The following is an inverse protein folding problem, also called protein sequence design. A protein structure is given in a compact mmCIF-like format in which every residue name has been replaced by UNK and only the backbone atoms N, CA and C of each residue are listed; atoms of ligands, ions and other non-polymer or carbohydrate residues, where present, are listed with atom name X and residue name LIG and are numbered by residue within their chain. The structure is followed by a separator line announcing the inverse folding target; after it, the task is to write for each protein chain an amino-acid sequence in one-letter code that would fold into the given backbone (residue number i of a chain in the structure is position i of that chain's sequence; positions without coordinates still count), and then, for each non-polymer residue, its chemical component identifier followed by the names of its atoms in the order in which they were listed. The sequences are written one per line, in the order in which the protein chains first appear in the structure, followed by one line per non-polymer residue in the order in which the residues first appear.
data_IF_198324130340
#
_entry.id   IF_198324130340
#
_cell.length_a   1.000
_cell.length_b   1.000
_cell.length_c   1.000
_cell.angle_alpha   90.00
_cell.angle_beta   90.00
_cell.angle_gamma   90.00
#
_symmetry.space_group_name_H-M   'P 1'
#
loop_
_entity.id
_entity.type
_entity.pdbx_description
1 polymer ?
#
# COMPACT_ATOMS: atom_id res chain seq x y z
N UNK A 1 25.73 77.86 31.76
CA UNK A 1 26.54 76.83 32.31
C UNK A 1 25.47 75.64 32.56
N UNK A 2 24.83 75.59 33.24
CA UNK A 2 24.35 74.41 34.30
C UNK A 2 23.19 74.00 33.45
N UNK A 3 22.62 75.05 32.84
CA UNK A 3 20.98 74.27 31.49
C UNK A 3 22.04 73.13 30.64
N UNK A 4 23.21 73.59 30.07
CA UNK A 4 23.48 72.25 29.17
C UNK A 4 24.28 71.14 30.01
N UNK A 5 24.35 71.43 31.04
CA UNK A 5 24.83 70.01 31.80
C UNK A 5 23.73 69.31 31.96
N UNK A 6 22.22 69.91 32.62
CA UNK A 6 21.12 69.20 32.70
C UNK A 6 20.66 68.31 31.42
N UNK A 7 20.65 68.89 30.37
CA UNK A 7 20.51 68.36 28.81
C UNK A 7 20.90 67.07 28.56
N UNK A 8 22.22 67.65 28.91
CA UNK A 8 22.73 66.31 28.23
C UNK A 8 23.00 65.33 29.14
N UNK A 9 23.17 65.26 30.47
CA UNK A 9 22.78 64.25 31.81
C UNK A 9 21.36 63.36 31.22
N UNK A 10 20.07 64.38 30.95
CA UNK A 10 19.20 63.60 30.43
C UNK A 10 19.08 62.73 29.04
N UNK A 11 19.39 63.30 27.99
CA UNK A 11 20.05 62.96 26.53
C UNK A 11 20.61 61.25 27.21
N UNK A 12 21.73 61.58 27.99
CA UNK A 12 22.83 60.69 28.13
C UNK A 12 21.65 59.53 29.15
N UNK A 13 20.22 60.07 29.86
CA UNK A 13 19.79 58.87 30.54
C UNK A 13 18.91 57.99 29.72
N UNK A 14 18.45 58.74 28.63
CA UNK A 14 17.43 58.27 27.57
C UNK A 14 17.94 57.62 27.03
N UNK A 15 19.46 57.68 26.49
CA UNK A 15 20.09 56.67 25.63
C UNK A 15 20.68 55.30 26.31
N UNK A 16 20.74 55.49 27.25
CA UNK A 16 20.97 54.51 28.73
C UNK A 16 19.91 53.69 28.08
N UNK A 17 18.16 53.86 28.92
CA UNK A 17 17.14 53.40 28.61
C UNK A 17 16.92 52.99 27.16
N UNK A 18 17.21 53.51 26.19
CA UNK A 18 17.08 52.71 24.64
C UNK A 18 17.80 51.90 24.63
N UNK A 19 19.21 51.82 25.23
CA UNK A 19 19.99 50.58 24.80
C UNK A 19 19.72 49.49 25.72
N UNK A 20 19.31 49.52 27.08
CA UNK A 20 19.12 48.32 27.74
C UNK A 20 17.07 47.47 27.27
N UNK A 21 16.35 48.99 26.91
CA UNK A 21 15.19 48.61 26.60
C UNK A 21 15.92 47.45 24.81
N UNK A 22 16.90 47.68 24.32
CA UNK A 22 17.13 47.55 22.90
C UNK A 22 18.21 46.01 23.07
N UNK A 23 18.80 45.78 24.57
CA UNK A 23 19.10 44.59 25.17
C UNK A 23 18.28 43.47 25.05
N UNK A 24 17.65 44.13 26.12
CA UNK A 24 16.49 43.37 26.51
C UNK A 24 15.97 42.38 25.14
N UNK A 25 15.34 43.23 24.47
CA UNK A 25 14.63 42.32 22.98
C UNK A 25 15.54 41.96 22.21
N UNK A 26 17.07 42.33 22.28
CA UNK A 26 17.64 40.94 21.56
C UNK A 26 18.04 39.93 22.31
N UNK A 27 18.28 40.11 23.78
CA UNK A 27 18.05 38.36 24.47
C UNK A 27 16.40 37.54 24.55
N UNK A 28 15.44 38.85 24.33
CA UNK A 28 14.02 37.88 23.84
C UNK A 28 14.25 36.88 22.61
N UNK A 29 14.82 37.78 21.66
CA UNK A 29 14.42 37.42 19.92
C UNK A 29 15.94 36.08 20.20
N UNK A 30 16.78 35.96 20.62
CA UNK A 30 17.63 34.78 21.09
C UNK A 30 17.67 34.05 21.43
N UNK A 31 16.41 34.18 22.74
CA UNK A 31 15.99 32.66 23.76
C UNK A 31 14.78 32.36 22.35
N UNK A 32 14.16 33.38 21.74
CA UNK A 32 13.36 32.47 20.84
C UNK A 32 13.78 32.09 19.69
N UNK A 33 15.03 32.41 19.18
CA UNK A 33 15.84 31.47 18.02
C UNK A 33 16.41 30.71 18.78
N UNK A 34 16.76 30.31 19.84
CA UNK A 34 17.38 29.06 20.63
C UNK A 34 16.07 27.71 20.96
N UNK A 35 15.01 28.33 21.06
CA UNK A 35 13.78 27.83 21.04
C UNK A 35 13.29 27.22 19.91
N UNK A 36 13.47 27.94 18.48
CA UNK A 36 12.74 27.07 17.44
C UNK A 36 13.93 26.32 16.46
N UNK A 37 15.52 26.78 17.05
CA UNK A 37 16.62 25.95 16.82
C UNK A 37 16.09 24.35 17.66
N UNK A 38 15.20 24.36 19.09
CA UNK A 38 15.52 23.62 19.40
C UNK A 38 13.76 22.48 19.09
N UNK A 39 13.34 23.65 18.89
CA UNK A 39 11.55 22.76 17.88
C UNK A 39 12.14 22.11 16.71
N UNK A 40 12.91 22.70 15.95
CA UNK A 40 13.21 22.29 14.26
C UNK A 40 13.99 20.98 14.44
N UNK A 41 15.26 20.82 16.04
CA UNK A 41 16.12 19.84 16.02
C UNK A 41 14.79 18.00 16.45
N UNK A 42 14.07 18.77 17.16
CA UNK A 42 12.86 17.87 17.84
C UNK A 42 12.21 16.86 16.46
N UNK A 43 11.64 18.23 15.76
CA UNK A 43 11.14 17.63 14.32
C UNK A 43 11.70 16.78 13.23
N UNK A 44 13.44 17.41 13.40
CA UNK A 44 14.12 16.42 12.38
C UNK A 44 13.96 14.92 12.97
N UNK A 45 14.64 14.73 14.34
CA UNK A 45 14.56 13.93 15.18
C UNK A 45 13.26 12.76 14.86
N UNK A 46 12.32 13.48 15.09
CA UNK A 46 11.34 12.71 14.94
C UNK A 46 11.31 12.10 13.72
N UNK A 47 11.32 12.89 12.49
CA UNK A 47 10.84 12.66 11.06
C UNK A 47 12.11 11.71 11.18
N UNK A 48 13.52 11.56 11.26
CA UNK A 48 14.11 10.43 11.41
C UNK A 48 13.88 9.20 11.66
N UNK A 49 13.25 9.09 13.10
CA UNK A 49 13.11 8.07 13.44
C UNK A 49 11.49 7.09 12.71
N UNK A 50 10.44 8.09 12.51
CA UNK A 50 9.70 7.75 11.37
C UNK A 50 10.20 7.17 9.78
N UNK A 51 11.05 7.91 9.45
CA UNK A 51 11.50 7.34 8.30
C UNK A 51 12.45 5.52 8.71
N UNK A 52 13.12 5.75 9.92
CA UNK A 52 13.56 4.54 10.73
C UNK A 52 12.74 3.35 10.73
N UNK A 53 11.68 3.88 11.13
CA UNK A 53 10.47 2.86 11.36
C UNK A 53 10.13 2.53 10.26
N UNK A 54 9.37 3.24 9.44
CA UNK A 54 8.97 2.66 8.14
C UNK A 54 10.07 1.88 7.16
N UNK A 55 11.40 2.41 7.01
CA UNK A 55 12.57 1.27 6.64
C UNK A 55 12.70 -0.35 7.09
N UNK A 56 12.40 -0.09 8.31
CA UNK A 56 12.71 -1.47 9.14
C UNK A 56 11.12 -2.11 8.80
N UNK A 57 10.14 -1.63 8.62
CA UNK A 57 8.94 -2.31 8.14
C UNK A 57 9.08 -3.22 6.84
N UNK A 58 9.37 -1.94 5.74
CA UNK A 58 9.46 -2.30 4.74
C UNK A 58 10.69 -3.85 4.40
N UNK A 59 11.37 -3.77 5.01
CA UNK A 59 12.48 -4.67 5.28
C UNK A 59 12.31 -5.92 5.78
N UNK A 60 11.38 -6.00 6.38
CA UNK A 60 10.52 -7.14 7.43
C UNK A 60 9.85 -7.80 6.77
N UNK A 61 8.61 -6.97 5.67
CA UNK A 61 7.73 -7.42 4.61
C UNK A 61 8.77 -7.88 3.56
N UNK A 62 10.04 -7.61 2.92
CA UNK A 62 11.01 -8.26 2.18
C UNK A 62 11.53 -9.51 2.55
N UNK A 63 11.74 -9.13 3.49
CA UNK A 63 12.66 -10.82 4.44
C UNK A 63 11.42 -11.74 4.47
N UNK A 64 9.84 -11.07 4.47
CA UNK A 64 8.89 -12.04 4.88
C UNK A 64 8.48 -12.87 3.80
N UNK A 65 8.08 -11.68 2.17
CA UNK A 65 7.91 -12.34 1.40
C UNK A 65 9.20 -13.40 0.58
N UNK A 66 10.20 -13.02 0.90
CA UNK A 66 11.62 -13.85 0.39
C UNK A 66 11.65 -15.23 0.96
N UNK A 67 10.74 -15.16 2.31
CA UNK A 67 10.61 -16.55 2.78
C UNK A 67 9.59 -17.35 2.08
N UNK A 68 8.41 -16.82 1.98
CA UNK A 68 7.41 -17.37 1.43
C UNK A 68 7.79 -17.73 0.04
N UNK A 69 8.42 -17.05 -0.86
CA UNK A 69 8.65 -17.79 -1.97
C UNK A 69 9.67 -18.95 -2.16
N UNK A 70 11.06 -18.89 -0.94
CA UNK A 70 11.35 -19.49 -1.00
C UNK A 70 11.15 -21.39 -0.16
N UNK A 71 9.98 -20.88 0.48
CA UNK A 71 8.84 -22.03 0.96
C UNK A 71 8.41 -22.65 -0.10
N UNK A 72 7.76 -22.17 -0.98
CA UNK A 72 7.04 -22.10 -2.51
C UNK A 72 7.57 -23.07 -3.57
N UNK A 73 9.17 -22.37 -3.55
CA UNK A 73 9.86 -23.25 -4.52
C UNK A 73 10.21 -24.80 -4.03
N UNK A 74 10.84 -24.46 -2.23
CA UNK A 74 11.15 -25.73 -1.99
C UNK A 74 10.05 -26.70 -1.97
N UNK A 75 8.28 -26.19 -1.81
CA UNK A 75 7.56 -27.28 -2.54
C UNK A 75 7.23 -27.59 -3.40
N UNK A 76 7.31 -26.81 -4.62
CA UNK A 76 7.47 -27.22 -5.90
C UNK A 76 8.96 -28.16 -6.51
N UNK A 77 9.73 -27.92 -5.61
CA UNK A 77 10.80 -28.80 -5.99
C UNK A 77 10.78 -30.39 -5.07
N UNK A 78 10.04 -30.85 -4.34
CA UNK A 78 9.60 -31.88 -3.62
C UNK A 78 8.67 -32.24 -4.44
N UNK A 79 7.39 -31.75 -4.98
CA UNK A 79 6.63 -32.22 -5.83
C UNK A 79 7.16 -32.96 -7.34
N UNK A 80 7.98 -31.73 -7.78
CA UNK A 80 8.99 -32.78 -9.07
C UNK A 80 9.67 -33.53 -8.40
N UNK A 81 10.21 -33.73 -7.36
CA UNK A 81 11.41 -35.11 -6.74
C UNK A 81 10.18 -36.01 -6.63
N UNK A 82 8.86 -36.12 -5.75
CA UNK A 82 8.26 -36.90 -5.94
C UNK A 82 7.56 -37.57 -6.82
N UNK A 83 7.61 -36.69 -7.95
CA UNK A 83 6.76 -37.63 -9.56
C UNK A 83 7.99 -37.85 -10.21
N UNK A 84 9.24 -37.30 -9.83
CA UNK A 84 10.40 -38.03 -10.56
C UNK A 84 10.71 -39.66 -10.09
N UNK A 85 10.50 -39.66 -8.50
CA UNK A 85 10.57 -40.81 -7.25
C UNK A 85 9.37 -41.88 -8.24
N UNK A 86 8.43 -41.30 -8.34
CA UNK A 86 7.44 -42.03 -8.73
C UNK A 86 7.64 -42.85 -10.02
N UNK A 87 8.22 -42.43 -11.05
CA UNK A 87 7.92 -42.52 -12.12
C UNK A 87 9.78 -43.58 -12.26
N UNK A 88 10.85 -43.34 -11.34
CA UNK A 88 12.16 -44.04 -11.50
C UNK A 88 11.68 -45.29 -10.69
N UNK A 89 10.13 -45.36 -9.83
CA UNK A 89 9.63 -46.72 -9.64
C UNK A 89 9.25 -47.56 -10.20
N UNK A 90 8.12 -46.71 -11.30
CA UNK A 90 7.65 -47.80 -12.57
C UNK A 90 8.21 -47.90 -13.25
N UNK A 91 9.62 -46.99 -13.64
CA UNK A 91 10.89 -48.37 -14.50
C UNK A 91 11.46 -48.89 -13.80
N UNK A 92 11.70 -48.85 -12.45
CA UNK A 92 12.54 -50.08 -11.62
C UNK A 92 11.48 -51.48 -11.69
N UNK A 93 10.65 -50.96 -11.70
CA UNK A 93 9.30 -52.45 -11.66
C UNK A 93 9.53 -52.83 -12.83
N UNK A 94 10.23 -52.90 -14.24
CA UNK A 94 10.39 -53.78 -15.10
C UNK A 94 11.68 -54.46 -15.35
N UNK A 95 12.13 -54.91 -14.46
CA UNK A 95 13.52 -55.26 -14.67
C UNK A 95 14.30 -55.58 -13.27
N UNK A 96 14.01 -56.80 -12.87
CA UNK A 96 14.92 -58.01 -11.86
C UNK A 96 15.66 -58.31 -13.23
N UNK A 97 16.99 -58.19 -12.41
CA UNK A 97 18.55 -59.34 -12.53
C UNK A 97 19.29 -58.56 -11.54
N UNK A 98 19.70 -59.13 -10.81
CA UNK A 98 21.00 -58.77 -9.54
C UNK A 98 22.22 -59.21 -10.94
N UNK A 99 23.19 -58.04 -11.10
CA UNK A 99 24.58 -58.57 -11.28
C UNK A 99 25.24 -57.30 -10.10
N UNK A 100 26.27 -57.92 -8.87
CA UNK A 100 27.50 -57.77 -8.56
C UNK A 100 28.26 -56.77 -9.38
N UNK A 101 28.50 -55.41 -8.64
CA UNK A 101 29.87 -54.93 -9.08
C UNK A 101 30.53 -54.42 -7.65
N UNK A 102 31.39 -54.62 -6.64
CA UNK A 102 32.09 -53.80 -5.99
C UNK A 102 33.00 -52.80 -6.83
N UNK A 103 33.03 -51.84 -6.50
CA UNK A 103 34.22 -50.48 -6.71
C UNK A 103 33.93 -49.69 -6.17
N UNK A 104 34.79 -49.14 -4.90
CA UNK A 104 35.36 -47.83 -4.68
C UNK A 104 35.60 -47.06 -5.42
N UNK A 105 35.03 -45.48 -4.58
CA UNK A 105 35.10 -44.69 -4.33
C UNK A 105 36.46 -43.85 -5.58
N UNK A 106 36.62 -42.78 -6.32
CA UNK A 106 37.47 -41.77 -6.09
C UNK A 106 36.59 -40.42 -6.93
N UNK A 107 37.00 -39.13 -5.59
CA UNK A 107 36.64 -37.86 -5.81
C UNK A 107 37.89 -37.47 -7.24
N UNK A 108 37.02 -36.47 -7.66
CA UNK A 108 37.92 -35.74 -8.87
C UNK A 108 36.67 -34.22 -9.75
N UNK A 109 37.09 -33.26 -9.25
CA UNK A 109 36.31 -31.92 -9.33
C UNK A 109 36.88 -31.07 -10.18
N UNK A 110 36.26 -30.14 -11.04
CA UNK A 110 37.18 -28.93 -11.63
C UNK A 110 37.82 -29.64 -13.26
N UNK A 111 37.43 -28.32 -14.28
CA UNK A 111 37.05 -27.34 -14.50
C UNK A 111 36.88 -27.40 -16.37
N UNK A 112 35.92 -26.96 -17.01
CA UNK A 112 36.36 -25.58 -17.32
C UNK A 112 36.44 -25.34 -18.95
N UNK A 113 36.24 -23.96 -19.73
CA UNK A 113 36.59 -23.76 -21.02
C UNK A 113 35.59 -24.98 -22.45
N UNK A 114 35.45 -24.52 -23.48
CA UNK A 114 35.36 -23.42 -23.82
C UNK A 114 34.59 -23.50 -25.38
N UNK A 115 34.24 -22.23 -25.51
CA UNK A 115 34.30 -21.56 -27.04
C UNK A 115 33.02 -22.14 -28.15
N UNK A 116 32.35 -21.75 -28.95
CA UNK A 116 32.30 -20.18 -29.62
C UNK A 116 31.13 -20.64 -30.55
N UNK A 117 30.68 -19.06 -30.42
CA UNK A 117 30.39 -18.32 -31.71
C UNK A 117 29.76 -18.86 -32.89
N UNK A 118 28.69 -18.91 -33.59
CA UNK A 118 28.64 -18.25 -34.48
C UNK A 118 27.49 -18.16 -35.17
N UNK A 119 26.43 -17.15 -34.93
CA UNK A 119 25.74 -16.15 -35.83
C UNK A 119 25.43 -16.21 -37.06
N UNK A 120 24.24 -15.39 -37.11
CA UNK A 120 23.47 -14.98 -38.50
C UNK A 120 23.02 -16.20 -39.73
N UNK A 121 21.17 -15.99 -39.94
CA UNK A 121 20.87 -15.49 -41.10
C UNK A 121 19.95 -16.24 -41.71
N UNK A 122 18.65 -16.16 -41.64
CA UNK A 122 17.75 -15.50 -42.13
C UNK A 122 17.66 -15.30 -43.77
N UNK A 123 16.41 -15.95 -44.37
CA UNK A 123 15.41 -15.25 -45.41
C UNK A 123 15.69 -16.36 -46.92
N UNK A 124 14.33 -16.91 -47.43
CA UNK A 124 14.26 -16.90 -48.68
C UNK A 124 13.04 -17.30 -48.35
N UNK A 125 12.30 -17.11 -49.33
CA UNK A 125 11.10 -17.25 -50.18
C UNK A 125 10.47 -18.00 -51.40
N UNK A 126 9.24 -18.10 -51.45
CA UNK A 126 8.79 -19.50 -52.83
C UNK A 126 9.40 -18.78 -53.94
N UNK A 127 9.57 -20.20 -54.92
CA UNK A 127 8.80 -20.19 -56.08
C UNK A 127 8.48 -21.45 -56.76
N UNK A 128 7.17 -21.19 -57.57
CA UNK A 128 6.21 -22.37 -58.15
C UNK A 128 7.30 -23.29 -59.25
N UNK A 129 6.69 -24.40 -59.69
CA UNK A 129 6.08 -24.82 -61.25
C UNK A 129 7.26 -25.47 -62.13
N UNK A 130 6.95 -26.64 -62.38
CA UNK A 130 6.46 -27.59 -64.01
C UNK A 130 7.79 -28.83 -64.16
N UNK A 131 7.06 -30.05 -64.32
CA UNK A 131 6.37 -30.85 -65.43
C UNK A 131 7.64 -31.89 -66.05
N UNK A 132 8.22 -32.59 -65.98
CA UNK A 132 7.54 -34.21 -66.89
C UNK A 132 8.37 -35.58 -66.56
N UNK A 133 7.77 -36.79 -66.33
CA UNK A 133 8.02 -38.17 -66.02
C UNK A 133 8.33 -38.69 -67.44
N UNK A 134 9.04 -39.86 -67.29
CA UNK A 134 8.80 -41.12 -66.53
C UNK A 134 9.90 -42.08 -66.84
N UNK A 135 10.38 -43.17 -65.61
CA UNK A 135 10.35 -44.42 -65.67
C UNK A 135 9.66 -45.55 -64.75
N UNK A 136 9.71 -46.32 -64.95
CA UNK A 136 8.77 -47.78 -63.99
C UNK A 136 9.80 -49.01 -63.64
N UNK A 137 9.46 -49.48 -62.64
CA UNK A 137 10.24 -50.53 -61.68
C UNK A 137 9.57 -50.72 -60.41
N UNK A 138 9.50 -51.59 -59.83
CA UNK A 138 8.65 -52.20 -58.83
C UNK A 138 8.48 -52.31 -57.29
N UNK A 139 7.50 -52.15 -56.45
CA UNK A 139 6.76 -51.78 -55.18
C UNK A 139 7.62 -52.64 -53.96
N UNK A 140 8.76 -52.08 -53.69
CA UNK A 140 9.21 -52.36 -52.27
C UNK A 140 8.52 -51.91 -51.21
N UNK A 141 7.55 -52.40 -50.86
CA UNK A 141 7.19 -52.59 -49.27
C UNK A 141 6.99 -50.66 -48.19
N UNK A 142 6.30 -50.06 -48.51
CA UNK A 142 5.99 -49.34 -47.58
C UNK A 142 6.40 -49.33 -45.92
N UNK A 143 7.72 -48.90 -46.22
CA UNK A 143 8.11 -48.57 -44.45
C UNK A 143 7.01 -47.39 -44.36
N UNK A 144 6.35 -46.98 -43.66
CA UNK A 144 5.41 -46.13 -42.58
C UNK A 144 6.70 -45.08 -42.48
N UNK A 145 6.67 -43.91 -42.82
CA UNK A 145 7.58 -42.40 -42.26
C UNK A 145 8.12 -42.33 -40.73
N UNK A 146 9.20 -42.07 -40.30
CA UNK A 146 9.61 -42.19 -39.40
C UNK A 146 8.48 -40.70 -38.60
N UNK A 147 7.64 -41.30 -37.84
CA UNK A 147 7.19 -39.95 -36.87
C UNK A 147 8.34 -39.92 -36.22
N UNK A 148 9.07 -38.16 -36.52
CA UNK A 148 9.60 -37.63 -35.47
C UNK A 148 8.87 -37.65 -34.31
N UNK A 149 9.74 -38.59 -33.17
CA UNK A 149 9.39 -38.21 -31.45
C UNK A 149 10.20 -37.36 -31.32
N UNK A 150 9.24 -36.24 -30.23
CA UNK A 150 9.92 -35.50 -30.03
C UNK A 150 10.91 -35.57 -29.34
N UNK A 151 11.75 -34.40 -28.93
CA UNK A 151 12.75 -34.49 -27.71
C UNK A 151 12.62 -35.32 -26.64
N UNK A 152 13.24 -36.16 -25.75
CA UNK A 152 13.06 -36.24 -24.26
C UNK A 152 12.73 -35.39 -23.45
N UNK A 153 11.31 -35.25 -23.07
CA UNK A 153 10.62 -34.06 -21.68
C UNK A 153 9.52 -33.34 -23.10
N UNK A 154 9.44 -33.71 -24.32
CA UNK A 154 8.25 -32.84 -24.98
C UNK A 154 7.72 -33.63 -25.16
N UNK A 155 6.02 -33.21 -24.58
CA UNK A 155 4.46 -34.25 -24.85
C UNK A 155 3.99 -33.50 -26.26
N UNK A 156 3.63 -34.13 -26.86
CA UNK A 156 2.41 -33.72 -28.51
C UNK A 156 1.12 -33.19 -27.37
N UNK A 157 0.62 -32.00 -27.20
CA UNK A 157 -0.32 -31.27 -27.66
C UNK A 157 -1.08 -31.93 -28.00
N UNK A 158 -2.34 -32.35 -28.08
CA UNK A 158 -3.23 -32.49 -28.94
C UNK A 158 -3.99 -31.04 -29.52
N UNK A 159 -4.63 -31.07 -30.44
CA UNK A 159 -5.45 -29.71 -30.96
C UNK A 159 -6.49 -29.26 -29.96
N UNK A 160 -7.33 -30.34 -29.28
CA UNK A 160 -8.15 -29.83 -28.28
C UNK A 160 -7.61 -29.22 -27.06
N UNK A 161 -6.30 -29.79 -26.83
CA UNK A 161 -6.01 -28.79 -25.59
C UNK A 161 -5.11 -27.95 -26.05
N UNK A 162 -5.02 -27.73 -26.73
CA UNK A 162 -3.87 -26.69 -27.90
C UNK A 162 -5.04 -25.34 -27.84
N UNK A 163 -6.53 -25.65 -28.47
CA UNK A 163 -7.14 -24.62 -28.23
C UNK A 163 -7.76 -24.63 -27.07
N UNK A 164 -7.78 -25.31 -25.75
CA UNK A 164 -8.29 -25.28 -24.53
C UNK A 164 -7.36 -24.34 -23.75
N UNK A 165 -6.00 -24.71 -23.77
CA UNK A 165 -4.82 -23.77 -23.28
C UNK A 165 -4.98 -22.26 -23.90
N UNK A 166 -5.06 -22.07 -25.42
CA UNK A 166 -4.78 -20.77 -26.12
C UNK A 166 -6.33 -20.09 -25.71
N UNK A 167 -7.30 -20.67 -25.62
CA UNK A 167 -8.70 -19.90 -24.92
C UNK A 167 -8.81 -19.49 -23.41
N UNK A 168 -7.93 -20.16 -22.44
CA UNK A 168 -7.37 -19.56 -21.29
C UNK A 168 -6.18 -18.37 -20.96
N UNK A 169 -5.32 -18.77 -22.19
CA UNK A 169 -4.64 -17.99 -22.44
C UNK A 169 -5.00 -16.81 -22.47
N UNK A 170 -6.48 -15.91 -23.88
CA UNK A 170 -6.86 -15.45 -24.09
C UNK A 170 -8.07 -14.55 -22.62
N UNK A 171 -8.45 -15.72 -22.01
CA UNK A 171 -9.10 -15.06 -21.22
C UNK A 171 -8.48 -14.48 -20.03
N UNK A 172 -7.03 -15.21 -19.54
CA UNK A 172 -6.38 -14.47 -18.96
C UNK A 172 -6.06 -13.37 -18.51
N UNK A 173 -5.73 -12.82 -20.26
CA UNK A 173 -5.35 -12.07 -20.93
C UNK A 173 -6.13 -10.48 -20.87
N UNK A 174 -7.81 -11.10 -20.85
CA UNK A 174 -8.50 -10.66 -20.74
C UNK A 174 -8.84 -9.34 -19.23
N UNK A 175 -8.66 -10.39 -18.42
CA UNK A 175 -8.40 -9.98 -17.17
C UNK A 175 -7.24 -9.59 -16.58
N UNK A 176 -5.81 -9.45 -16.92
CA UNK A 176 -5.10 -8.67 -16.98
C UNK A 176 -5.37 -7.51 -17.71
N UNK A 177 -5.89 -7.19 -18.72
CA UNK A 177 -5.90 -5.41 -18.89
C UNK A 177 -7.08 -5.07 -18.21
N UNK A 178 -7.90 -6.13 -17.64
CA UNK A 178 -9.37 -5.39 -17.06
C UNK A 178 -8.50 -4.77 -15.78
N UNK A 179 -7.90 -5.69 -15.14
CA UNK A 179 -7.12 -5.31 -13.70
C UNK A 179 -5.98 -4.18 -14.14
N UNK A 180 -5.37 -3.82 -15.56
CA UNK A 180 -4.69 -3.09 -15.89
C UNK A 180 -5.10 -1.72 -16.11
N UNK A 181 -6.62 -1.77 -16.72
CA UNK A 181 -7.19 -0.61 -16.94
C UNK A 181 -8.08 -0.05 -15.53
N UNK A 182 -8.71 -0.92 -14.29
CA UNK A 182 -8.94 -0.85 -12.65
C UNK A 182 -7.84 -0.05 -11.98
N UNK A 183 -6.65 -0.69 -12.12
CA UNK A 183 -5.31 0.19 -11.65
C UNK A 183 -5.47 1.19 -12.08
N UNK A 184 -5.30 1.62 -13.34
CA UNK A 184 -5.28 3.19 -13.98
C UNK A 184 -6.08 4.22 -13.44
N UNK A 185 -7.30 3.49 -13.52
CA UNK A 185 -8.38 4.56 -13.14
C UNK A 185 -8.36 4.54 -11.41
N UNK A 186 -8.12 3.64 -10.46
CA UNK A 186 -7.20 4.22 -9.21
C UNK A 186 -6.40 5.02 -8.77
N UNK A 187 -5.23 4.87 -9.93
CA UNK A 187 -4.24 5.65 -9.92
C UNK A 187 -4.77 7.19 -10.27
N UNK A 188 -5.49 7.45 -11.34
CA UNK A 188 -6.21 8.68 -11.82
C UNK A 188 -6.82 9.18 -10.65
N UNK A 189 -7.70 8.76 -10.05
CA UNK A 189 -8.51 8.86 -8.76
C UNK A 189 -7.36 9.29 -7.16
N UNK A 190 -6.39 8.88 -7.28
CA UNK A 190 -5.79 8.88 -6.56
C UNK A 190 -4.72 10.06 -6.68
N UNK A 191 -4.63 10.30 -7.54
CA UNK A 191 -3.93 11.72 -8.57
C UNK A 191 -4.69 13.10 -8.01
N UNK A 192 -6.11 12.58 -8.34
CA UNK A 192 -6.98 13.54 -8.17
C UNK A 192 -7.19 14.09 -6.60
N UNK A 193 -7.75 13.21 -5.79
CA UNK A 193 -7.10 13.59 -4.81
C UNK A 193 -6.16 13.95 -3.80
N UNK A 194 -4.86 13.94 -4.37
CA UNK A 194 -4.34 14.00 -3.78
C UNK A 194 -3.90 15.47 -4.31
N UNK A 195 -3.83 15.60 -5.31
CA UNK A 195 -3.97 17.29 -6.07
C UNK A 195 -5.43 18.35 -5.07
N UNK A 196 -6.54 17.26 -4.92
CA UNK A 196 -7.48 18.89 -4.17
C UNK A 196 -7.10 18.56 -2.74
N UNK A 197 -6.75 17.38 -1.94
CA UNK A 197 -6.25 17.37 -0.91
C UNK A 197 -4.71 19.06 -0.71
N UNK A 198 -3.60 18.65 -1.44
CA UNK A 198 -2.77 19.79 -1.66
C UNK A 198 -3.49 21.31 -1.91
N UNK A 199 -4.40 21.21 -2.55
CA UNK A 199 -5.22 22.38 -2.59
C UNK A 199 -5.75 23.24 -1.35
N UNK A 200 -6.60 22.50 -0.81
CA UNK A 200 -6.75 22.58 0.25
C UNK A 200 -6.20 23.25 0.94
N UNK A 201 -5.09 22.26 1.39
CA UNK A 201 -3.47 22.81 2.29
C UNK A 201 -2.72 24.04 1.90
N UNK A 202 -2.87 24.09 1.22
CA UNK A 202 -2.35 25.49 0.40
C UNK A 202 -3.41 26.82 0.55
N UNK A 203 -4.63 26.64 0.63
CA UNK A 203 -5.50 27.26 1.15
C UNK A 203 -5.58 28.10 2.64
N UNK A 204 -5.67 26.83 3.49
CA UNK A 204 -5.63 26.81 4.66
C UNK A 204 -4.03 27.75 5.22
N UNK A 205 -3.06 27.04 4.26
CA UNK A 205 -1.96 27.78 4.91
C UNK A 205 -1.91 29.20 4.71
N UNK A 206 -2.21 29.72 2.99
CA UNK A 206 -2.91 31.49 3.03
C UNK A 206 -3.76 31.86 4.17
N UNK A 207 -4.80 31.40 4.37
CA UNK A 207 -5.50 31.80 5.41
C UNK A 207 -4.68 31.48 6.77
N UNK A 208 -4.18 31.05 7.36
CA UNK A 208 -3.40 30.84 8.55
C UNK A 208 -2.27 31.97 8.52
N UNK A 209 -1.65 32.16 7.37
CA UNK A 209 -0.65 33.10 6.98
C UNK A 209 -1.34 34.72 6.91
N UNK A 210 -2.61 34.98 6.64
CA UNK A 210 -3.30 36.07 6.60
C UNK A 210 -3.34 36.33 8.12
N UNK A 211 -4.21 35.40 8.48
CA UNK A 211 -5.07 35.47 10.13
C UNK A 211 -3.52 35.66 10.99
N UNK A 212 -2.20 35.13 10.64
CA UNK A 212 -0.87 35.66 11.47
C UNK A 212 -0.22 37.32 11.39
N UNK A 213 -0.66 37.40 9.92
CA UNK A 213 -0.27 38.91 9.55
C UNK A 213 -0.96 39.47 10.48
N UNK A 214 -2.24 39.77 10.46
CA UNK A 214 -3.59 40.61 11.32
C UNK A 214 -2.84 40.30 12.52
N UNK A 215 -2.61 39.68 13.14
CA UNK A 215 -2.71 39.06 14.42
C UNK A 215 -0.93 39.79 15.02
N UNK A 216 -0.54 40.05 14.30
CA UNK A 216 0.83 40.49 14.14
C UNK A 216 0.75 42.48 14.31
N UNK A 217 -0.41 42.51 13.54
CA UNK A 217 -0.70 44.15 13.39
C UNK A 217 -1.25 45.11 14.27
N UNK A 218 -2.37 44.09 15.07
CA UNK A 218 -3.29 43.94 15.92
C UNK A 218 -2.10 44.46 17.21
N UNK A 219 -0.78 44.06 17.60
CA UNK A 219 -0.13 43.84 18.39
C UNK A 219 0.74 44.60 18.45
N UNK A 220 1.12 45.85 17.48
CA UNK A 220 2.15 46.43 16.89
C UNK A 220 0.46 47.47 17.26
N UNK A 221 -0.59 47.78 16.84
CA UNK A 221 -1.52 48.54 17.26
C UNK A 221 -1.61 48.92 18.98
N UNK A 222 -1.88 47.88 19.67
CA UNK A 222 -1.89 47.99 20.77
C UNK A 222 -1.09 48.25 21.63
N UNK A 223 0.32 47.73 21.15
CA UNK A 223 2.09 48.42 21.91
C UNK A 223 2.03 49.85 21.59
N UNK A 224 1.36 50.65 20.23
CA UNK A 224 1.19 51.99 19.42
C UNK A 224 0.23 52.28 21.09
N UNK A 225 -1.07 52.35 20.95
CA UNK A 225 -1.91 52.98 21.76
C UNK A 225 -1.58 52.68 23.38
N UNK A 226 -1.32 51.86 23.38
CA UNK A 226 -0.54 51.63 25.45
C UNK A 226 0.51 52.83 25.43
N UNK A 227 1.44 52.47 24.60
CA UNK A 227 2.45 53.87 24.70
C UNK A 227 1.84 55.65 24.59
N UNK A 228 1.09 55.86 23.72
CA UNK A 228 0.27 56.93 23.36
C UNK A 228 -0.36 56.90 25.13
N UNK A 229 -1.20 56.44 25.64
CA UNK A 229 -1.76 56.54 27.29
C UNK A 229 -0.65 56.72 28.14
N UNK A 230 0.40 56.29 28.30
CA UNK A 230 1.71 55.96 29.08
C UNK A 230 1.77 57.48 28.74
N UNK A 231 2.36 58.01 27.54
CA UNK A 231 3.40 59.22 27.56
C UNK A 231 1.50 60.62 27.86
N UNK A 232 0.99 60.30 27.61
CA UNK A 232 -0.31 60.67 28.37
C UNK A 232 -0.49 61.29 30.10
N UNK A 233 -0.60 59.77 30.33
CA UNK A 233 -0.49 59.84 31.66
C UNK A 233 0.97 60.57 32.33
N UNK A 234 1.86 60.45 31.64
CA UNK A 234 2.78 61.23 32.02
C UNK A 234 3.07 62.85 31.55
N UNK A 235 2.36 62.89 30.74
CA UNK A 235 2.22 64.49 30.39
C UNK A 235 1.19 65.02 31.90
N UNK A 236 0.01 64.41 32.42
CA UNK A 236 -0.99 64.65 32.64
C UNK A 236 -0.49 64.50 34.49
N UNK A 237 0.40 63.93 34.57
CA UNK A 237 1.39 63.52 35.89
C UNK A 237 2.45 65.00 35.76
N UNK A 238 2.99 65.88 35.16
CA UNK A 238 3.81 66.47 35.46
C UNK A 238 3.37 67.96 35.07
N UNK A 239 2.08 68.44 35.04
CA UNK A 239 1.10 68.78 34.42
C UNK A 239 0.44 69.22 36.34
N UNK A 240 0.45 68.48 37.09
CA UNK A 240 -0.70 68.21 38.04
C UNK A 240 0.62 68.86 38.95
N UNK A 241 1.83 68.44 39.14
CA UNK A 241 3.13 68.28 39.87
C UNK A 241 3.08 70.46 39.62
N UNK A 242 3.47 70.66 38.63
CA UNK A 242 3.50 71.93 37.84
C UNK A 242 2.14 72.59 38.72
N UNK A 243 1.45 72.55 38.59
CA UNK A 243 -0.23 73.15 39.32
C UNK A 243 -0.25 72.95 41.26
N UNK A 244 0.18 71.83 41.41
CA UNK A 244 0.45 71.68 43.24
C UNK A 244 1.49 72.34 43.56
N UNK A 245 2.60 72.63 42.67
CA UNK A 245 3.95 73.78 42.87
C UNK A 245 3.71 75.56 42.84
N UNK A 246 2.73 75.75 41.78
CA UNK A 246 1.86 76.85 41.77
C UNK A 246 1.12 77.30 42.89
N UNK A 247 0.20 76.34 43.47
CA UNK A 247 -0.57 76.58 44.33
C UNK A 247 0.04 76.57 46.04
N UNK A 248 0.81 75.35 45.86
CA UNK A 248 1.87 76.05 46.65
C UNK A 248 2.31 77.42 47.47
N UNK A 249 3.37 78.02 45.47
CA UNK A 249 3.50 79.40 45.84
C UNK A 249 2.18 80.74 46.24
N UNK A 250 1.29 80.47 45.72
CA UNK A 250 0.23 81.36 45.96
C UNK A 250 -0.74 81.24 47.44
N UNK A 251 0.20 80.16 48.23
CA UNK A 251 -0.21 79.94 49.50
C UNK A 251 0.73 80.66 50.40
N UNK A 252 2.04 80.61 49.84
CA UNK A 252 3.48 80.90 50.68
C UNK A 252 3.77 82.59 50.38
N UNK A 253 3.26 84.09 50.05
CA UNK A 253 3.33 85.05 50.05
C UNK A 253 2.04 85.56 50.42
N UNK A 254 1.66 86.56 51.14
CA UNK A 254 2.51 87.41 51.83
C UNK A 254 1.86 87.74 53.77
N UNK A 255 2.81 88.09 54.73
CA UNK A 255 1.76 88.62 55.88
C UNK A 255 1.12 90.48 55.39
N UNK A 256 0.28 90.97 56.46
CA UNK A 256 0.27 91.92 56.60
C UNK A 256 0.09 93.28 56.16
N UNK A 257 -1.59 93.90 56.05
CA UNK A 257 -1.99 95.49 55.86
C UNK A 257 -1.80 96.38 55.05
N UNK A 258 -2.86 97.01 54.23
CA UNK A 258 -3.14 98.46 54.86
C UNK A 258 -4.07 98.63 53.82
N UNK A 259 -5.00 99.76 54.15
CA UNK A 259 -5.71 100.76 53.36
C UNK A 259 -5.99 100.57 52.11
N UNK A 260 -7.25 100.80 51.87
CA UNK A 260 -7.81 101.61 50.55
C UNK A 260 -8.69 100.83 50.13
N UNK A 261 -9.79 101.23 50.32
CA UNK A 261 -11.17 100.84 49.78
C UNK A 261 -11.08 101.44 48.10
N UNK A 262 -12.06 101.64 47.31
CA UNK A 262 -12.20 102.08 45.80
C UNK A 262 -11.63 101.55 44.65
N UNK A 263 -12.39 101.72 43.50
CA UNK A 263 -13.35 100.21 42.89
C UNK A 263 -12.89 100.32 41.33
N UNK A 264 -12.16 98.97 41.19
CA UNK A 264 -12.25 99.09 40.11
C UNK A 264 -11.98 97.21 39.06
N UNK A 265 -12.49 96.60 39.85
CA UNK A 265 -12.22 95.08 39.61
C UNK A 265 -13.61 94.69 39.16
N UNK A 266 -14.45 95.13 38.87
CA UNK A 266 -15.90 94.57 38.07
C UNK A 266 -15.58 94.59 36.97
N UNK A 267 -14.76 94.37 36.04
CA UNK A 267 -14.62 94.46 34.50
C UNK A 267 -13.90 93.09 34.04
N UNK A 268 -13.99 91.93 35.11
CA UNK A 268 -13.00 90.37 34.65
C UNK A 268 -14.22 89.48 34.76
N UNK A 269 -15.70 89.88 34.74
CA UNK A 269 -16.77 87.97 34.27
C UNK A 269 -16.34 87.64 32.86
N UNK A 270 -16.78 88.85 32.59
CA UNK A 270 -17.37 88.36 31.03
C UNK A 270 -16.41 87.40 30.22
N UNK A 271 -14.86 87.84 30.07
CA UNK A 271 -13.50 87.33 29.73
C UNK A 271 -13.22 86.29 30.12
N UNK A 272 -13.48 86.14 31.87
CA UNK A 272 -13.11 85.14 32.41
C UNK A 272 -14.53 83.91 32.00
N UNK A 273 -15.88 84.28 31.87
CA UNK A 273 -16.70 83.39 31.45
C UNK A 273 -16.82 83.37 30.07
N UNK A 274 -15.77 83.69 29.10
CA UNK A 274 -15.84 83.47 27.54
C UNK A 274 -15.25 82.40 27.03
N UNK A 275 -13.47 82.81 28.28
CA UNK A 275 -12.66 81.28 28.08
C UNK A 275 -13.43 80.06 28.83
N UNK A 276 -14.13 80.31 29.46
CA UNK A 276 -14.63 78.63 30.18
C UNK A 276 -15.76 78.67 29.27
N UNK A 277 -16.57 79.15 28.53
CA UNK A 277 -17.67 78.76 27.63
C UNK A 277 -16.64 78.32 26.16
N UNK A 278 -16.06 78.52 25.86
CA UNK A 278 -14.95 78.27 24.81
C UNK A 278 -14.05 76.34 25.47
N UNK A 279 -13.59 76.61 26.64
CA UNK A 279 -13.35 75.31 27.08
C UNK A 279 -14.41 74.01 27.07
N UNK A 280 -15.78 74.44 27.05
CA UNK A 280 -16.93 73.74 27.08
C UNK A 280 -17.51 73.24 25.85
N UNK A 281 -16.86 74.49 24.55
CA UNK A 281 -17.34 74.18 23.30
C UNK A 281 -16.43 73.19 22.82
N UNK A 282 -14.95 73.27 23.33
CA UNK A 282 -13.82 71.90 22.77
C UNK A 282 -14.18 70.74 23.03
N UNK A 283 -14.88 71.08 24.51
CA UNK A 283 -14.65 69.33 25.45
C UNK A 283 -16.10 68.97 25.09
N UNK A 284 -17.29 69.79 24.25
CA UNK A 284 -18.70 69.18 23.93
C UNK A 284 -18.10 68.78 22.67
N UNK A 285 -17.28 68.98 21.66
CA UNK A 285 -16.59 68.97 20.28
C UNK A 285 -15.76 67.65 20.27
N UNK A 286 -15.17 67.63 21.49
CA UNK A 286 -14.20 66.29 21.36
C UNK A 286 -14.91 65.12 22.10
N UNK A 287 -16.17 65.32 22.96
CA UNK A 287 -16.97 64.69 23.27
C UNK A 287 -17.91 63.81 22.12
N UNK A 288 -17.96 64.74 21.01
CA UNK A 288 -18.89 64.59 20.31
C UNK A 288 -18.39 62.99 18.75
N UNK A 289 -16.96 63.84 18.99
CA UNK A 289 -15.95 62.84 18.03
C UNK A 289 -15.88 61.71 18.74
N UNK A 290 -15.16 61.47 20.17
CA UNK A 290 -15.17 60.39 20.67
C UNK A 290 -16.44 59.32 20.53
N UNK A 291 -17.82 59.82 20.62
CA UNK A 291 -18.83 59.56 20.19
C UNK A 291 -19.07 58.88 19.11
N UNK A 292 -18.64 59.97 17.97
CA UNK A 292 -18.70 59.36 16.57
C UNK A 292 -17.41 58.02 16.23
N UNK A 293 -16.30 58.32 17.06
CA UNK A 293 -15.07 57.19 17.00
C UNK A 293 -15.87 55.62 17.60
N UNK A 294 -16.40 55.61 18.64
CA UNK A 294 -17.09 54.67 18.88
C UNK A 294 -18.47 54.31 18.60
N UNK A 295 -19.12 55.16 18.07
CA UNK A 295 -20.14 54.02 17.00
C UNK A 295 -19.65 53.97 15.37
N UNK A 296 -18.29 54.06 14.93
CA UNK A 296 -17.63 53.50 13.28
C UNK A 296 -17.10 52.20 14.27
N UNK A 297 -16.60 52.05 15.36
CA UNK A 297 -15.98 50.95 16.07
C UNK A 297 -16.79 50.23 16.25
N UNK A 298 -17.85 50.62 16.67
CA UNK A 298 -19.15 49.39 16.64
C UNK A 298 -20.11 48.94 15.64
N UNK A 299 -20.04 49.45 14.41
CA UNK A 299 -20.41 49.40 13.18
C UNK A 299 -19.28 48.25 12.92
N UNK A 300 -18.19 48.84 12.89
CA UNK A 300 -17.25 47.50 12.36
C UNK A 300 -17.16 46.25 12.93
N UNK A 301 -17.71 46.39 14.54
CA UNK A 301 -17.41 44.98 14.98
C UNK A 301 -18.75 43.92 14.54
N UNK A 302 -19.92 44.91 14.62
CA UNK A 302 -20.98 44.13 13.87
C UNK A 302 -20.66 43.30 12.42
N UNK A 303 -20.27 44.50 11.82
CA UNK A 303 -19.95 43.50 10.56
C UNK A 303 -18.38 42.25 10.75
N UNK A 304 -17.93 42.65 11.19
CA UNK A 304 -17.05 41.50 11.73
C UNK A 304 -17.98 40.11 12.12
N UNK A 305 -18.52 40.36 13.29
CA UNK A 305 -19.58 39.44 13.96
C UNK A 305 -20.67 38.51 12.81
N UNK A 306 -20.98 39.53 11.92
CA UNK A 306 -22.08 39.12 10.57
C UNK A 306 -20.93 37.47 9.97
N UNK A 307 -20.03 38.38 9.31
CA UNK A 307 -18.58 37.48 8.69
C UNK A 307 -18.08 36.29 9.56
N UNK A 308 -18.29 36.46 10.75
CA UNK A 308 -18.15 35.29 11.82
C UNK A 308 -18.89 34.23 11.85
N UNK A 309 -20.41 34.74 11.62
CA UNK A 309 -21.57 33.97 11.80
C UNK A 309 -21.75 33.66 10.48
N UNK A 310 -21.50 33.97 9.66
CA UNK A 310 -21.47 33.40 8.07
C UNK A 310 -20.65 32.39 7.86
N UNK A 311 -19.06 32.43 8.37
CA UNK A 311 -18.31 31.29 8.40
C UNK A 311 -18.55 30.58 9.15
N UNK A 312 -19.12 30.61 10.52
CA UNK A 312 -19.55 29.04 11.00
C UNK A 312 -20.69 28.05 10.71
N UNK A 313 -22.04 29.41 10.08
CA UNK A 313 -22.89 28.44 9.62
C UNK A 313 -21.97 27.75 7.84
N UNK A 314 -21.49 28.56 7.11
CA UNK A 314 -20.55 27.48 6.21
C UNK A 314 -19.96 26.60 7.06
N UNK A 315 -18.61 26.23 7.91
CA UNK A 315 -18.14 25.32 8.66
C UNK A 315 -19.16 24.26 8.85
N UNK A 316 -20.02 25.24 9.53
CA UNK A 316 -21.05 23.81 9.77
C UNK A 316 -21.92 23.13 8.84
N UNK A 317 -22.47 23.68 7.56
CA UNK A 317 -22.84 23.09 6.74
C UNK A 317 -21.65 22.28 5.97
N UNK A 318 -20.52 22.34 5.86
CA UNK A 318 -19.30 21.37 5.89
C UNK A 318 -19.51 19.97 6.50
N UNK A 319 -19.76 20.53 8.09
CA UNK A 319 -19.61 19.26 9.15
C UNK A 319 -20.77 18.36 8.54
N UNK A 320 -21.89 18.47 8.23
CA UNK A 320 -23.03 18.34 8.35
C UNK A 320 -23.06 17.96 6.38
N UNK A 321 -21.94 17.73 5.87
CA UNK A 321 -21.75 17.00 4.52
C UNK A 321 -21.15 15.87 4.52
N UNK A 322 -19.94 16.11 5.57
CA UNK A 322 -18.79 14.96 5.54
C UNK A 322 -19.39 14.32 6.35
N UNK A 323 -20.51 14.68 7.88
CA UNK A 323 -21.37 13.52 8.41
C UNK A 323 -21.85 12.46 7.48
N UNK A 324 -22.68 12.86 6.10
CA UNK A 324 -23.43 11.99 5.25
C UNK A 324 -23.04 11.55 4.33
N UNK A 325 -21.50 11.98 4.05
CA UNK A 325 -20.79 11.19 3.17
C UNK A 325 -20.25 10.07 3.94
N UNK A 326 -19.58 10.19 5.18
CA UNK A 326 -18.99 9.31 6.19
C UNK A 326 -20.04 8.36 6.56
N UNK A 327 -21.29 8.24 7.10
CA UNK A 327 -22.28 7.78 6.48
C UNK A 327 -22.79 6.56 5.73
N UNK A 328 -22.68 7.46 4.50
CA UNK A 328 -22.79 7.01 3.32
C UNK A 328 -22.02 5.63 3.07
N UNK A 329 -20.74 6.19 3.54
CA UNK A 329 -19.19 5.15 3.14
C UNK A 329 -19.36 4.06 4.18
N UNK A 330 -20.00 4.01 5.53
CA UNK A 330 -20.24 3.68 6.66
C UNK A 330 -21.47 2.38 5.97
N UNK A 331 -22.16 2.50 5.35
CA UNK A 331 -23.39 1.90 4.67
C UNK A 331 -22.91 0.91 3.83
N UNK A 332 -21.74 1.90 2.84
CA UNK A 332 -21.23 0.46 1.72
C UNK A 332 -20.25 -0.20 1.94
N UNK A 333 -19.90 -0.03 3.15
CA UNK A 333 -18.76 -1.04 3.89
C UNK A 333 -19.68 -1.77 4.19
N UNK A 334 -20.52 -1.78 5.14
CA UNK A 334 -21.52 -2.74 5.36
C UNK A 334 -21.81 -3.98 4.63
N UNK A 335 -22.45 -3.30 3.65
CA UNK A 335 -23.06 -3.84 2.14
C UNK A 335 -21.73 -5.01 1.70
N UNK A 336 -20.51 -4.65 1.16
CA UNK A 336 -19.44 -4.67 1.26
C UNK A 336 -18.95 -5.85 1.84
N UNK A 337 -18.87 -6.34 3.23
CA UNK A 337 -18.83 -6.96 4.64
C UNK A 337 -19.74 -7.95 3.87
N UNK A 338 -21.31 -8.14 3.99
CA UNK A 338 -22.12 -8.87 3.57
C UNK A 338 -21.53 -9.54 1.88
N UNK A 339 -21.38 -9.09 0.97
CA UNK A 339 -21.44 -9.68 -0.29
C UNK A 339 -20.08 -10.51 0.17
N UNK A 340 -19.44 -9.75 0.75
CA UNK A 340 -17.67 -11.15 1.16
C UNK A 340 -18.08 -11.98 2.10
N UNK A 341 -18.87 -12.26 2.75
CA UNK A 341 -19.04 -13.19 3.34
C UNK A 341 -20.28 -14.20 2.62
N UNK A 342 -21.15 -13.63 1.64
CA UNK A 342 -21.19 -14.33 0.52
C UNK A 342 -21.12 -15.64 0.14
N UNK A 343 -19.70 -14.48 -0.86
CA UNK A 343 -18.85 -15.62 -1.88
C UNK A 343 -17.92 -15.85 -1.15
N UNK A 344 -17.45 -15.98 0.00
CA UNK A 344 -16.80 -17.12 1.31
C UNK A 344 -17.61 -18.26 1.49
N UNK A 345 -19.16 -18.05 2.06
CA UNK A 345 -19.93 -19.09 1.64
C UNK A 345 -20.13 -20.22 0.35
N UNK A 346 -19.75 -19.55 -0.74
CA UNK A 346 -20.04 -20.11 -1.94
C UNK A 346 -18.43 -20.53 -2.30
N UNK A 347 -17.62 -20.09 -2.12
CA UNK A 347 -16.06 -20.54 -2.57
C UNK A 347 -15.92 -21.66 -1.34
N UNK A 348 -16.57 -21.91 0.02
CA UNK A 348 -16.74 -22.83 -0.03
C UNK A 348 -17.57 -24.34 0.10
N UNK A 349 -18.53 -24.15 -0.50
CA UNK A 349 -19.48 -25.09 -1.26
C UNK A 349 -18.68 -25.18 -2.20
N UNK A 350 -18.10 -24.14 -3.10
CA UNK A 350 -18.01 -24.72 -4.52
C UNK A 350 -16.67 -26.50 -4.03
N UNK A 351 -15.80 -25.49 -3.04
CA UNK A 351 -15.07 -26.23 -3.03
C UNK A 351 -15.40 -27.90 -2.27
N UNK A 352 -16.10 -27.67 -1.44
CA UNK A 352 -16.92 -28.85 -1.09
C UNK A 352 -17.20 -30.00 -2.01
N UNK A 353 -18.25 -29.31 -2.72
CA UNK A 353 -18.31 -29.72 -4.22
C UNK A 353 -17.60 -30.34 -5.35
N UNK A 354 -16.27 -29.30 -5.48
CA UNK A 354 -15.13 -30.08 -6.02
C UNK A 354 -14.47 -31.41 -5.28
N UNK A 355 -14.62 -31.23 -4.25
CA UNK A 355 -13.77 -32.17 -3.27
C UNK A 355 -14.91 -33.61 -3.44
N UNK A 356 -16.26 -33.59 -3.44
CA UNK A 356 -17.22 -34.64 -3.76
C UNK A 356 -17.06 -35.24 -4.81
N UNK A 357 -16.53 -34.29 -6.24
CA UNK A 357 -16.49 -35.05 -7.39
C UNK A 357 -15.60 -35.61 -7.79
N UNK A 358 -14.14 -35.06 -7.30
CA UNK A 358 -12.82 -35.47 -6.84
C UNK A 358 -13.21 -36.98 -6.47
N UNK A 359 -13.47 -37.54 -5.39
CA UNK A 359 -13.91 -38.74 -5.09
C UNK A 359 -14.96 -39.48 -5.83
N UNK A 360 -15.94 -39.06 -6.54
CA UNK A 360 -16.41 -39.99 -7.42
C UNK A 360 -15.96 -40.41 -8.66
N UNK A 361 -14.82 -39.38 -9.46
CA UNK A 361 -14.20 -39.70 -10.53
C UNK A 361 -13.19 -40.69 -9.78
N UNK A 362 -12.69 -41.08 -8.43
CA UNK A 362 -11.65 -42.09 -8.21
C UNK A 362 -12.44 -43.27 -7.98
N UNK A 363 -13.97 -43.39 -7.50
CA UNK A 363 -14.85 -44.19 -7.20
C UNK A 363 -14.80 -44.77 -8.81
N UNK A 364 -15.35 -44.24 -10.04
CA UNK A 364 -15.73 -44.59 -11.34
C UNK A 364 -14.32 -45.40 -11.65
N UNK A 365 -13.15 -44.75 -11.54
CA UNK A 365 -11.69 -45.13 -11.98
C UNK A 365 -11.72 -46.49 -11.25
N UNK A 366 -11.90 -46.50 -10.21
CA UNK A 366 -11.35 -48.32 -9.18
C UNK A 366 -12.63 -49.23 -9.86
N UNK A 367 -13.83 -48.59 -10.16
CA UNK A 367 -15.10 -49.62 -11.06
C UNK A 367 -14.01 -49.63 -12.06
N UNK A 368 -13.75 -49.01 -12.90
CA UNK A 368 -13.38 -49.30 -14.36
C UNK A 368 -12.30 -49.94 -14.23
N UNK A 369 -11.43 -50.04 -13.06
CA UNK A 369 -10.52 -50.94 -13.05
C UNK A 369 -10.50 -52.52 -12.96
N UNK A 370 -11.28 -52.57 -11.83
CA UNK A 370 -12.20 -54.10 -11.62
C UNK A 370 -12.77 -54.36 -12.77
N UNK A 371 -13.50 -53.97 -13.21
CA UNK A 371 -14.48 -54.32 -14.90
C UNK A 371 -13.24 -54.75 -15.30
N UNK A 372 -12.30 -53.87 -16.20
CA UNK A 372 -11.05 -54.51 -16.18
C UNK A 372 -10.25 -55.99 -16.27
N UNK A 373 -10.10 -55.94 -15.11
CA UNK A 373 -9.75 -57.30 -14.50
C UNK A 373 -10.36 -58.15 -15.17
N UNK A 374 -11.81 -58.04 -14.64
CA UNK A 374 -12.54 -58.71 -14.32
C UNK A 374 -12.88 -59.76 -16.59
N UNK A 375 -12.75 -58.58 -17.38
CA UNK A 375 -12.61 -59.04 -18.55
C UNK A 375 -11.41 -59.86 -19.08
N UNK A 376 -10.28 -59.51 -18.39
CA UNK A 376 -8.54 -59.99 -18.41
C UNK A 376 -8.81 -61.37 -18.19
N UNK A 377 -9.41 -61.94 -16.72
CA UNK A 377 -9.89 -63.28 -16.53
C UNK A 377 -10.73 -64.14 -17.03
N UNK A 378 -11.97 -63.37 -17.54
CA UNK A 378 -13.04 -63.76 -18.40
C UNK A 378 -12.19 -64.19 -19.84
N UNK A 379 -10.98 -63.59 -20.42
CA UNK A 379 -10.30 -63.61 -21.35
C UNK A 379 -9.23 -64.81 -21.84
N UNK A 380 -8.40 -65.14 -20.03
CA UNK A 380 -7.75 -66.00 -20.28
C UNK A 380 -8.58 -66.92 -19.89
N UNK A 381 -9.53 -67.10 -19.57
CA UNK A 381 -10.30 -68.59 -19.28
C UNK A 381 -10.74 -69.18 -20.40
N UNK A 382 -11.42 -68.04 -21.69
CA UNK A 382 -11.75 -68.26 -22.81
C UNK A 382 -10.43 -69.02 -23.58
N UNK A 383 -9.22 -68.47 -23.54
CA UNK A 383 -8.31 -68.89 -24.15
C UNK A 383 -7.81 -69.99 -24.01
N UNK A 384 -7.48 -70.69 -22.70
CA UNK A 384 -7.28 -71.86 -21.73
C UNK A 384 -8.08 -72.53 -22.76
N UNK A 385 -9.66 -72.23 -22.36
CA UNK A 385 -10.63 -73.59 -22.98
C UNK A 385 -10.51 -73.57 -24.40
N UNK A 386 -10.04 -73.06 -25.35
CA UNK A 386 -9.40 -73.11 -26.82
C UNK A 386 -8.18 -73.84 -27.01
N UNK A 387 -7.33 -73.72 -26.15
CA UNK A 387 -6.37 -74.36 -26.06
C UNK A 387 -6.23 -75.91 -25.65
N UNK A 388 -7.25 -76.36 -24.65
CA UNK A 388 -7.52 -77.33 -23.96
C UNK A 388 -8.52 -77.79 -24.98
N UNK A 389 -9.61 -77.74 -25.65
CA UNK A 389 -9.99 -78.24 -26.89
C UNK A 389 -9.33 -78.74 -27.86
N UNK A 390 -8.56 -77.61 -28.51
CA UNK A 390 -7.36 -77.99 -29.67
C UNK A 390 -6.61 -79.22 -29.05
N UNK A 391 -5.94 -79.16 -27.82
CA UNK A 391 -5.14 -80.44 -27.09
C UNK A 391 -6.12 -81.20 -27.13
N UNK A 392 -7.02 -81.62 -26.58
CA UNK A 392 -8.20 -82.99 -26.47
C UNK A 392 -8.29 -83.42 -27.99
N UNK A 393 -8.97 -82.38 -28.94
CA UNK A 393 -8.86 -82.61 -30.13
C UNK A 393 -7.60 -82.97 -31.25
N UNK A 394 -6.30 -82.57 -30.71
CA UNK A 394 -5.49 -83.70 -31.09
C UNK A 394 -4.95 -84.48 -30.53
N UNK A 395 -5.16 -85.03 -29.04
CA UNK A 395 -5.22 -86.06 -28.74
C UNK A 395 -6.06 -87.13 -29.30
N UNK A 396 -7.22 -86.91 -29.04
CA UNK A 396 -8.26 -87.95 -29.65
C UNK A 396 -7.64 -88.24 -31.35
N UNK A 397 -7.49 -87.55 -32.02
CA UNK A 397 -6.69 -87.81 -33.75
C UNK A 397 -5.64 -88.51 -33.56
N UNK A 398 -4.64 -88.47 -32.61
CA UNK A 398 -3.37 -89.64 -32.43
C UNK A 398 -3.75 -90.47 -31.75
N UNK A 399 -4.82 -91.00 -31.02
CA UNK A 399 -5.21 -92.04 -30.39
C UNK A 399 -5.67 -92.80 -31.49
N UNK A 400 -6.92 -91.73 -32.51
CA UNK A 400 -7.36 -92.56 -34.03
C UNK A 400 -6.58 -93.17 -34.81
N UNK A 401 -4.76 -92.68 -34.99
CA UNK A 401 -4.34 -93.41 -35.83
C UNK A 401 -2.89 -94.61 -34.58
N UNK A 402 -3.57 -94.52 -33.48
CA UNK A 402 -2.81 -95.30 -33.12
C UNK A 402 -2.59 -96.93 -33.55
N UNK A 403 -1.93 -97.48 -33.55
CA UNK A 403 -2.10 -99.11 -33.84
C UNK A 403 -2.15 -100.26 -32.87
N UNK A 404 -1.29 -99.43 -31.64
CA UNK A 404 -1.31 -100.32 -30.58
C UNK A 404 -1.84 -99.81 -29.19
N UNK A 405 -1.97 -100.20 -28.14
CA UNK A 405 -2.72 -99.82 -26.74
C UNK A 405 -1.61 -98.94 -26.40
N UNK A 406 -0.58 -99.71 -26.13
CA UNK A 406 0.71 -99.33 -25.70
C UNK A 406 1.02 -97.60 -25.98
N UNK A 407 1.10 -97.21 -27.70
CA UNK A 407 1.20 -95.83 -27.97
C UNK A 407 0.09 -94.87 -27.33
N UNK A 408 -1.58 -95.58 -27.28
CA UNK A 408 -2.28 -95.27 -26.84
C UNK A 408 -2.27 -94.62 -24.76
N UNK A 409 -1.85 -95.24 -24.25
CA UNK A 409 -1.11 -94.96 -22.91
C UNK A 409 -0.01 -94.02 -22.64
N UNK A 410 0.64 -94.13 -23.83
CA UNK A 410 1.73 -93.23 -23.97
C UNK A 410 0.99 -91.89 -24.59
N UNK A 411 -0.13 -91.89 -25.15
CA UNK A 411 -0.64 -90.30 -25.55
C UNK A 411 -1.35 -90.15 -24.46
N UNK A 412 -2.11 -90.83 -23.74
CA UNK A 412 -2.69 -90.43 -22.42
C UNK A 412 -2.36 -90.12 -21.26
N UNK A 413 -1.01 -90.17 -21.34
CA UNK A 413 0.06 -89.82 -20.70
C UNK A 413 0.40 -90.55 -19.09
N UNK A 414 -0.21 -91.74 -19.47
CA UNK A 414 -0.80 -92.73 -17.98
C UNK A 414 0.38 -93.58 -17.59
N UNK A 415 1.40 -93.39 -18.50
CA UNK A 415 2.76 -94.41 -18.54
C UNK A 415 4.19 -94.24 -17.32
N UNK A 416 3.91 -93.33 -16.13
CA UNK A 416 5.00 -93.70 -15.12
C UNK A 416 4.54 -93.00 -13.82
N UNK A 417 3.39 -94.27 -13.36
CA UNK A 417 3.45 -94.15 -11.81
C UNK A 417 3.03 -95.39 -11.23
N UNK A 418 4.10 -96.12 -11.45
CA UNK A 418 4.17 -97.46 -11.03
C UNK A 418 5.47 -97.23 -10.93
N UNK A 419 6.11 -96.55 -9.95
CA UNK A 419 7.84 -96.72 -8.94
C UNK A 419 7.53 -96.13 -8.47
N UNK A 420 7.26 -95.96 -6.89
CA UNK A 420 8.33 -96.27 -5.97
C UNK A 420 7.14 -96.67 -4.27
N UNK A 421 7.14 -97.87 -4.58
CA UNK A 421 7.01 -98.27 -2.98
C UNK A 421 8.36 -98.43 -2.21
N UNK A 422 8.64 -97.62 -0.86
CA UNK A 422 8.95 -97.98 0.08
C UNK A 422 7.98 -97.44 0.94
N UNK A 423 7.75 -98.32 2.31
CA UNK A 423 7.53 -97.43 3.05
C UNK A 423 8.43 -97.96 4.59
N UNK A 424 8.63 -96.71 5.07
CA UNK A 424 9.28 -96.76 5.82
C UNK A 424 8.29 -96.74 7.51
N UNK A 425 8.29 -97.26 8.52
CA UNK A 425 8.07 -97.48 9.79
C UNK A 425 8.59 -96.50 10.57
N UNK A 426 7.49 -96.21 11.36
CA UNK A 426 8.13 -95.81 13.17
C UNK A 426 9.30 -94.80 13.39
N UNK A 427 8.88 -93.65 14.38
CA UNK A 427 8.44 -93.49 15.48
C UNK A 427 8.02 -92.39 15.48
#
# INVERSE_FOLDING_TARGET
MEQIDTQATQNASEETEAVVSLQAQLADCRAQLEHWQGVATICEMSKREELGELQKQCDQEIQSLQEALRETASQYEGRISAMQSERAQWRGGGASTPVDCKGSSQKGKCDGDAAQREVLRRGGQMDRETKTPPRSSPPARWCPRPYTCPPPGHRLVTHTDWDALHTQVLDLQGELARVRDERSDLERELASHTADTQRQVSVLQSQVQTSEALLQDLQKSLSQSQNAVQSRLAELSLSQKKMCSELSRLRGGEPLEDGGEDPLTILSPALQGAHCEERLRIEIVNLKEQLETRAEESEVLEVQLSSLKTEMDRIQGHNDKLQKELHACRTELSGLRVALSHLQRDCKVQSNDKSALQQQCLEMRSQVISLRSQLETSQTVQRDFVQLSQSLQVKLELIRQAETMGQVKDILGEGLTDDVTKPAETT
#
